data_IF_476643495846
#
_entry.id   IF_476643495846
#
_cell.length_a   1.000
_cell.length_b   1.000
_cell.length_c   1.000
_cell.angle_alpha   90.00
_cell.angle_beta   90.00
_cell.angle_gamma   90.00
#
_symmetry.space_group_name_H-M   'P 1'
#
loop_
_entity.id
_entity.type
_entity.pdbx_description
1 polymer ?
#
# COMPACT_ATOMS: atom_id res chain seq x y z
N UNK A 1 -5.83 0.00 -19.66
CA UNK A 1 -7.10 0.35 -19.41
C UNK A 1 -8.26 -1.06 -19.96
N UNK A 2 -8.16 -1.12 -20.75
CA UNK A 2 -9.42 -2.02 -21.61
C UNK A 2 -8.90 -3.14 -20.77
N UNK A 3 -7.72 -3.85 -20.81
CA UNK A 3 -7.85 -5.08 -19.99
C UNK A 3 -8.09 -5.31 -18.71
N UNK A 4 -8.23 -3.89 -17.92
CA UNK A 4 -8.25 -4.06 -16.49
C UNK A 4 -10.43 -3.90 -16.48
N UNK A 5 -10.71 -3.14 -17.57
CA UNK A 5 -12.11 -2.97 -17.36
C UNK A 5 -12.80 -3.89 -18.18
N UNK A 6 -11.97 -4.50 -18.96
CA UNK A 6 -12.71 -6.30 -19.56
C UNK A 6 -12.99 -7.56 -18.68
N UNK A 7 -12.13 -7.19 -17.59
CA UNK A 7 -12.32 -8.42 -16.45
C UNK A 7 -14.34 -8.38 -15.54
N UNK A 8 -13.46 -7.52 -15.14
CA UNK A 8 -15.04 -7.07 -13.56
C UNK A 8 -15.58 -5.64 -13.72
N UNK A 9 -15.10 -4.81 -14.80
CA UNK A 9 -16.18 -3.70 -14.98
C UNK A 9 -15.35 -2.57 -13.96
N UNK A 10 -14.93 -3.40 -12.75
CA UNK A 10 -14.38 -2.23 -11.82
C UNK A 10 -13.58 -2.91 -10.96
N UNK A 11 -12.65 -1.91 -10.21
CA UNK A 11 -10.67 -2.30 -9.53
C UNK A 11 -10.56 -1.46 -8.54
N UNK A 12 -10.29 -1.31 -7.43
CA UNK A 12 -9.32 -0.54 -6.95
C UNK A 12 -7.89 -0.44 -7.04
N UNK A 13 -7.56 0.60 -7.28
CA UNK A 13 -6.48 1.02 -7.15
C UNK A 13 -5.46 1.07 -5.82
N UNK A 14 -4.52 -0.01 -5.38
CA UNK A 14 -3.88 -0.15 -4.25
C UNK A 14 -2.47 0.58 -4.46
N UNK A 15 -2.04 1.68 -4.41
CA UNK A 15 -1.00 2.37 -3.65
C UNK A 15 0.25 1.65 -2.59
N UNK A 16 0.63 0.71 -2.83
CA UNK A 16 1.68 -0.16 -1.91
C UNK A 16 2.52 0.00 -1.51
N UNK A 17 3.00 1.29 -0.98
CA UNK A 17 4.34 2.05 -0.21
C UNK A 17 5.21 1.10 0.82
N UNK A 18 5.30 -0.19 0.32
CA UNK A 18 5.72 -0.94 1.31
C UNK A 18 7.51 -1.33 0.40
N UNK A 19 8.22 -0.99 -0.26
CA UNK A 19 9.18 -0.77 -0.74
C UNK A 19 10.16 -0.41 0.42
N UNK A 20 11.83 -1.12 -0.23
CA UNK A 20 12.62 -1.16 0.65
C UNK A 20 13.21 -0.23 1.16
N UNK A 21 13.56 0.87 0.16
CA UNK A 21 14.04 2.48 0.43
C UNK A 21 13.12 3.04 1.17
N UNK A 22 11.63 2.70 1.25
CA UNK A 22 10.72 3.44 1.62
C UNK A 22 10.78 3.15 3.11
N UNK A 23 11.05 1.89 3.85
CA UNK A 23 11.32 1.28 5.09
C UNK A 23 12.59 1.76 5.43
N UNK A 24 13.27 1.66 4.88
CA UNK A 24 15.32 2.07 5.33
C UNK A 24 14.40 3.64 6.09
N UNK A 25 13.89 5.11 4.71
CA UNK A 25 13.91 5.83 4.93
C UNK A 25 13.16 6.39 6.24
N UNK A 26 12.26 5.59 6.42
CA UNK A 26 10.82 5.61 7.64
C UNK A 26 11.36 5.01 8.83
N UNK A 27 12.18 4.13 8.50
CA UNK A 27 12.87 3.29 9.96
C UNK A 27 12.15 2.45 10.41
N UNK A 28 10.63 2.18 9.54
CA UNK A 28 10.18 1.60 10.10
C UNK A 28 10.47 0.06 9.77
N UNK A 29 10.65 -0.78 11.16
CA UNK A 29 10.54 -2.23 11.48
C UNK A 29 9.55 -3.17 11.70
N UNK A 30 8.78 -3.03 11.83
CA UNK A 30 7.57 -3.71 12.35
C UNK A 30 7.40 -5.18 11.33
N UNK A 31 6.97 -6.15 11.82
CA UNK A 31 7.11 -6.82 10.99
C UNK A 31 8.10 -7.87 10.69
N UNK A 32 9.11 -7.12 10.63
CA UNK A 32 10.66 -7.33 9.37
C UNK A 32 11.51 -8.13 10.73
N UNK A 33 12.04 -9.80 10.16
CA UNK A 33 13.06 -10.07 11.16
C UNK A 33 14.12 -9.07 11.39
N UNK A 34 15.29 -9.78 12.89
CA UNK A 34 16.18 -8.94 12.80
C UNK A 34 17.25 -8.61 11.91
N UNK A 35 17.59 -9.68 10.91
CA UNK A 35 18.47 -9.55 10.07
C UNK A 35 17.57 -8.10 9.02
N UNK A 36 16.24 -7.87 8.27
CA UNK A 36 15.48 -7.55 7.45
C UNK A 36 15.57 -6.17 8.27
N UNK A 37 15.62 -5.89 9.36
CA UNK A 37 15.72 -4.66 10.42
C UNK A 37 17.17 -4.08 10.10
N UNK A 38 18.13 -4.84 10.53
CA UNK A 38 19.65 -4.39 10.55
C UNK A 38 19.90 -4.22 8.85
N UNK A 39 19.76 -4.73 8.10
CA UNK A 39 19.97 -4.31 6.42
C UNK A 39 19.27 -3.27 5.98
N UNK A 40 18.05 -2.54 6.38
CA UNK A 40 17.34 -1.44 6.44
C UNK A 40 17.92 0.12 7.27
N UNK A 41 18.92 -0.24 8.26
CA UNK A 41 19.76 0.29 9.19
C UNK A 41 20.72 0.49 8.48
N UNK A 42 21.56 -0.10 7.65
CA UNK A 42 22.93 0.12 7.41
C UNK A 42 22.64 1.01 6.31
N UNK A 43 21.16 0.77 5.24
CA UNK A 43 20.76 1.04 3.95
C UNK A 43 20.80 2.85 4.62
N UNK A 44 19.76 2.74 5.75
CA UNK A 44 19.98 4.24 5.93
C UNK A 44 20.88 4.88 6.56
N UNK A 45 22.11 4.46 7.11
CA UNK A 45 23.27 5.22 7.93
C UNK A 45 23.93 5.73 6.61
N UNK A 46 24.36 4.40 5.61
CA UNK A 46 25.18 4.31 4.39
C UNK A 46 24.40 5.45 3.18
N UNK A 47 23.10 5.93 3.00
CA UNK A 47 22.39 6.88 2.24
C UNK A 47 22.72 8.54 2.67
N UNK A 48 24.30 8.88 2.26
CA UNK A 48 24.71 10.22 2.82
C UNK A 48 23.58 11.30 2.58
N UNK A 49 22.67 11.56 1.92
CA UNK A 49 21.47 12.26 1.87
C UNK A 49 20.44 12.32 2.54
N UNK A 50 20.13 11.44 3.24
CA UNK A 50 19.25 11.05 4.37
C UNK A 50 19.58 11.90 5.64
N UNK A 51 19.29 12.88 6.00
CA UNK A 51 19.39 13.28 7.71
C UNK A 51 19.61 13.06 8.72
N UNK A 52 18.53 12.34 8.70
CA UNK A 52 18.02 11.53 10.36
C UNK A 52 18.49 10.31 10.23
N UNK A 53 19.32 9.42 10.72
CA UNK A 53 19.83 8.11 10.82
C UNK A 53 19.36 7.14 11.99
N UNK A 54 19.51 7.91 12.98
CA UNK A 54 18.23 6.99 14.36
C UNK A 54 16.89 7.46 14.16
N UNK A 55 16.22 6.27 14.15
CA UNK A 55 15.03 6.34 14.04
C UNK A 55 14.59 5.54 14.98
N UNK A 56 13.60 5.94 16.42
CA UNK A 56 12.52 4.59 16.38
C UNK A 56 11.69 4.57 16.07
N UNK A 57 11.88 3.25 15.36
CA UNK A 57 10.97 2.63 14.78
C UNK A 57 9.38 2.33 15.26
N UNK A 58 9.20 2.34 16.71
CA UNK A 58 8.45 2.44 17.48
C UNK A 58 7.42 3.63 17.66
N UNK A 59 8.16 4.03 17.90
CA UNK A 59 7.27 5.94 17.55
C UNK A 59 6.82 6.06 16.49
N UNK A 60 7.76 5.90 15.47
CA UNK A 60 7.20 6.32 14.10
C UNK A 60 5.72 5.28 13.94
N UNK A 61 5.61 4.25 14.47
CA UNK A 61 4.24 3.26 14.11
C UNK A 61 3.30 3.79 14.71
N UNK A 62 3.67 3.65 16.48
CA UNK A 62 2.66 4.74 16.89
C UNK A 62 2.04 6.65 16.70
N UNK A 63 2.92 6.96 15.99
CA UNK A 63 2.63 8.46 15.39
C UNK A 63 1.78 8.19 13.83
N UNK A 64 1.88 6.48 13.09
CA UNK A 64 1.18 6.54 11.80
C UNK A 64 2.42 6.77 10.52
N UNK A 65 2.95 7.09 11.01
CA UNK A 65 4.23 7.24 10.25
C UNK A 65 4.80 6.22 9.33
N UNK A 66 4.62 5.28 9.66
CA UNK A 66 4.98 4.24 8.52
C UNK A 66 4.17 3.85 7.84
N UNK A 67 4.87 3.06 6.70
CA UNK A 67 3.40 2.34 5.67
C UNK A 67 2.40 0.61 6.44
N UNK A 68 1.97 0.81 6.02
CA UNK A 68 0.75 -0.16 5.87
C UNK A 68 1.61 -1.59 5.38
N UNK A 69 1.73 -2.59 6.15
CA UNK A 69 1.83 -3.88 5.82
C UNK A 69 1.26 -4.36 4.91
N UNK A 70 1.84 -5.59 3.90
CA UNK A 70 0.70 -6.25 2.90
C UNK A 70 -0.58 -6.77 3.70
N UNK A 71 -0.80 -7.44 5.14
CA UNK A 71 -1.15 -7.97 5.99
C UNK A 71 -1.78 -7.17 6.45
N UNK A 72 -1.49 -5.57 6.87
CA UNK A 72 -2.61 -5.07 7.30
C UNK A 72 -3.51 -3.95 6.17
N UNK A 73 -3.00 -3.73 5.15
CA UNK A 73 -3.94 -3.52 4.43
C UNK A 73 -4.64 -4.65 3.72
N UNK A 74 -4.44 -5.71 3.79
CA UNK A 74 -5.61 -6.77 3.65
C UNK A 74 -6.59 -6.81 4.54
N UNK A 75 -6.39 -6.79 5.62
CA UNK A 75 -7.44 -6.61 6.86
C UNK A 75 -8.04 -5.59 6.76
N UNK A 76 -7.48 -4.27 6.82
CA UNK A 76 -8.09 -2.81 6.27
C UNK A 76 -9.11 -3.07 5.41
N UNK A 77 -9.13 -3.36 3.91
CA UNK A 77 -9.65 -3.56 2.67
C UNK A 77 -10.93 -4.80 3.31
N UNK A 78 -10.55 -5.92 3.86
CA UNK A 78 -11.78 -6.72 3.83
C UNK A 78 -12.49 -5.70 5.07
N UNK A 79 -12.02 -5.00 6.16
CA UNK A 79 -12.65 -4.11 7.40
C UNK A 79 -13.86 -2.94 6.68
N UNK A 80 -13.40 -2.59 5.78
CA UNK A 80 -13.78 -1.22 5.00
C UNK A 80 -15.25 -2.39 4.14
N UNK A 81 -15.40 -3.49 3.72
CA UNK A 81 -16.04 -4.39 2.69
C UNK A 81 -15.77 -4.99 1.84
N UNK A 82 -14.66 -4.42 1.16
CA UNK A 82 -14.34 -5.29 0.10
C UNK A 82 -14.32 -6.66 -0.20
N UNK A 83 -14.91 -7.04 -0.93
CA UNK A 83 -15.00 -8.98 -0.81
C UNK A 83 -13.60 -9.57 -1.50
N UNK A 84 -13.66 -10.71 -1.10
CA UNK A 84 -12.25 -11.48 -1.30
C UNK A 84 -12.11 -11.33 -2.97
N UNK A 85 -13.39 -11.13 -3.99
CA UNK A 85 -13.34 -11.38 -5.25
C UNK A 85 -12.89 -9.92 -6.19
N UNK A 86 -12.73 -8.82 -5.40
CA UNK A 86 -12.04 -7.46 -5.50
C UNK A 86 -10.92 -7.37 -6.41
N UNK A 87 -11.36 -7.14 -7.89
CA UNK A 87 -9.73 -7.05 -8.17
C UNK A 87 -8.88 -5.60 -8.21
N UNK A 88 -8.09 -5.74 -7.78
CA UNK A 88 -6.69 -4.81 -6.95
C UNK A 88 -5.78 -5.16 -7.99
N UNK A 89 -5.42 -3.66 -8.47
CA UNK A 89 -4.23 -3.44 -9.48
C UNK A 89 -3.44 -3.16 -8.09
N UNK A 90 -2.33 -3.36 -7.90
CA UNK A 90 -1.19 -3.01 -7.43
C UNK A 90 -0.33 -1.78 -8.29
N UNK A 91 -0.10 -0.50 -7.44
CA UNK A 91 0.35 0.20 -8.07
C UNK A 91 1.83 0.68 -6.74
N UNK A 92 3.02 -0.12 -7.34
CA UNK A 92 3.75 -0.46 -6.35
C UNK A 92 5.60 -0.60 -7.37
N UNK A 93 6.35 -0.35 -6.70
CA UNK A 93 7.99 -0.65 -7.08
C UNK A 93 7.86 -2.22 -6.49
N UNK A 94 9.12 -2.92 -5.96
CA UNK A 94 9.47 -3.97 -5.50
C UNK A 94 9.41 -4.07 -4.18
N UNK A 95 8.04 -5.09 -3.54
CA UNK A 95 7.29 -4.93 -2.34
C UNK A 95 8.76 -5.74 -1.87
N UNK A 96 9.00 -5.12 -0.70
CA UNK A 96 10.27 -5.90 0.53
C UNK A 96 9.70 -6.97 0.99
N UNK A 97 10.44 -7.83 0.67
CA UNK A 97 10.29 -9.46 1.11
C UNK A 97 9.32 -10.26 0.25
N UNK A 98 9.00 -10.30 -0.86
CA UNK A 98 8.58 -9.97 -2.18
C UNK A 98 7.56 -11.10 -1.92
N UNK A 99 7.22 -12.36 -2.63
CA UNK A 99 5.64 -12.63 -2.70
C UNK A 99 5.72 -13.05 -1.23
N UNK A 100 6.81 -13.79 -0.18
CA UNK A 100 5.97 -14.30 1.04
C UNK A 100 5.41 -13.55 1.52
N UNK A 101 5.87 -11.62 1.65
CA UNK A 101 5.03 -10.69 2.19
C UNK A 101 3.82 -10.29 1.64
N UNK A 102 3.80 -10.19 0.18
CA UNK A 102 3.04 -10.42 -0.38
C UNK A 102 1.40 -11.22 -0.54
N UNK A 103 1.49 -12.63 -0.18
CA UNK A 103 1.24 -13.73 0.15
C UNK A 103 -0.10 -13.16 1.13
N UNK A 104 0.25 -12.29 2.35
CA UNK A 104 -0.86 -12.17 3.30
C UNK A 104 -1.69 -11.66 2.85
N UNK A 105 -1.24 -10.27 1.41
CA UNK A 105 -2.40 -9.84 0.54
C UNK A 105 -3.53 -10.53 0.12
N UNK A 106 -2.43 -11.60 -1.02
CA UNK A 106 -3.58 -12.42 -1.76
C UNK A 106 -4.35 -13.68 -1.23
N UNK A 107 -3.93 -13.82 -0.12
CA UNK A 107 -5.04 -15.16 0.69
C UNK A 107 -5.90 -14.08 0.86
N UNK A 108 -5.96 -13.18 0.86
CA UNK A 108 -7.40 -12.32 1.44
C UNK A 108 -8.11 -11.83 -0.03
N UNK A 109 -7.24 -11.23 -0.83
CA UNK A 109 -7.72 -10.59 -2.08
C UNK A 109 -6.71 -11.54 -3.31
N UNK A 110 -7.38 -12.73 -3.87
CA UNK A 110 -6.94 -13.41 -4.77
C UNK A 110 -6.40 -12.62 -6.23
N UNK A 111 -7.10 -11.77 -7.00
CA UNK A 111 -7.28 -10.90 -8.09
C UNK A 111 -6.46 -10.00 -7.62
N UNK A 112 -5.28 -10.04 -7.38
CA UNK A 112 -4.20 -8.91 -7.61
C UNK A 112 -3.83 -8.89 -9.29
N UNK A 113 -3.32 -7.62 -9.64
CA UNK A 113 -2.91 -7.97 -11.00
C UNK A 113 -1.52 -6.23 -10.85
N UNK A 114 -0.92 -6.52 -11.76
CA UNK A 114 0.59 -5.79 -11.90
C UNK A 114 0.97 -5.30 -12.86
N UNK A 115 1.26 -4.26 -13.29
CA UNK A 115 2.01 -3.67 -14.65
C UNK A 115 3.09 -5.13 -15.40
N UNK A 116 3.20 -5.36 -14.95
CA UNK A 116 3.66 -6.67 -15.73
C UNK A 116 3.16 -8.02 -15.57
N UNK A 117 1.90 -8.23 -15.34
CA UNK A 117 0.62 -8.63 -15.87
C UNK A 117 -0.43 -8.66 -16.54
N UNK A 118 -0.26 -7.21 -16.66
CA UNK A 118 -1.21 -6.69 -17.32
C UNK A 118 -0.74 -6.22 -18.70
N UNK A 119 0.69 -5.57 -18.94
CA UNK A 119 1.33 -5.07 -20.27
C UNK A 119 2.18 -6.71 -20.53
N UNK A 120 2.56 -6.40 -21.97
CA UNK A 120 3.00 -7.67 -22.95
C UNK A 120 4.84 -6.79 -22.65
N UNK A 121 5.42 -7.62 -22.60
CA UNK A 121 7.20 -7.51 -22.57
C UNK A 121 7.15 -6.45 -23.44
N UNK A 122 6.75 -6.80 -24.13
CA UNK A 122 6.83 -5.52 -25.87
C UNK A 122 6.70 -4.07 -24.83
N UNK A 123 5.07 -3.72 -24.48
CA UNK A 123 4.99 -2.70 -24.30
C UNK A 123 5.44 -2.08 -22.66
N UNK A 124 6.25 -3.01 -22.03
CA UNK A 124 7.21 -2.36 -21.06
C UNK A 124 8.69 -2.67 -21.11
N UNK A 125 9.15 -2.90 -22.80
CA UNK A 125 10.80 -2.93 -22.60
C UNK A 125 11.21 -1.38 -23.16
N UNK A 126 9.99 -0.35 -23.49
CA UNK A 126 10.68 0.79 -23.33
C UNK A 126 10.49 1.77 -22.16
N UNK A 127 10.25 1.20 -21.25
CA UNK A 127 9.93 1.41 -19.53
C UNK A 127 11.21 1.04 -18.84
N UNK A 128 11.81 0.24 -19.15
CA UNK A 128 12.73 -0.51 -18.41
C UNK A 128 14.10 -0.03 -18.34
N UNK A 129 14.49 -0.11 -16.90
CA UNK A 129 15.28 1.20 -16.28
C UNK A 129 15.41 2.77 -16.19
N UNK A 130 14.01 2.53 -16.68
CA UNK A 130 13.34 4.22 -16.48
C UNK A 130 12.16 4.18 -15.32
N UNK A 131 12.66 4.03 -14.12
CA UNK A 131 11.92 4.07 -12.96
C UNK A 131 10.78 4.87 -13.28
N UNK A 132 10.86 6.45 -13.39
CA UNK A 132 9.90 7.26 -13.09
C UNK A 132 8.85 7.34 -14.26
N UNK A 133 9.36 6.94 -15.36
CA UNK A 133 8.30 6.36 -16.58
C UNK A 133 7.49 4.91 -16.22
N UNK A 134 8.17 3.88 -15.53
CA UNK A 134 7.53 2.99 -15.53
C UNK A 134 6.43 3.41 -14.42
N UNK A 135 7.01 4.34 -12.86
CA UNK A 135 5.53 4.69 -12.17
C UNK A 135 4.80 5.12 -12.89
N UNK A 136 4.57 6.39 -13.99
CA UNK A 136 3.73 6.88 -14.69
C UNK A 136 2.78 6.10 -14.65
N UNK A 137 3.07 4.87 -15.40
CA UNK A 137 1.71 3.61 -15.87
C UNK A 137 1.11 3.68 -14.31
N UNK A 138 1.70 3.29 -13.43
CA UNK A 138 1.18 3.04 -12.15
C UNK A 138 0.17 4.33 -11.77
N UNK A 139 0.32 5.31 -12.27
CA UNK A 139 -0.19 6.79 -11.64
C UNK A 139 -1.83 7.07 -12.79
N UNK A 140 -1.48 6.49 -14.36
CA UNK A 140 -2.48 6.55 -14.97
C UNK A 140 -3.85 5.53 -14.36
N UNK A 141 -3.28 4.51 -13.94
CA UNK A 141 -4.01 3.31 -14.03
C UNK A 141 -4.57 3.79 -12.60
N UNK A 142 -3.93 4.30 -11.67
CA UNK A 142 -4.97 5.11 -10.16
C UNK A 142 -5.44 5.62 -10.45
N UNK A 143 -5.37 6.36 -11.40
CA UNK A 143 -6.13 7.61 -11.46
C UNK A 143 -7.62 7.58 -12.07
N UNK A 144 -7.50 6.28 -13.44
CA UNK A 144 -8.49 5.86 -14.18
C UNK A 144 -9.10 4.73 -12.98
N UNK A 145 -8.73 4.31 -11.61
CA UNK A 145 -9.68 3.37 -10.96
C UNK A 145 -10.88 4.05 -10.82
N UNK A 146 -11.86 2.67 -10.20
CA UNK A 146 -13.24 3.18 -9.37
C UNK A 146 -13.01 3.64 -7.89
N UNK A 147 -11.71 3.34 -7.27
CA UNK A 147 -11.19 3.50 -6.12
C UNK A 147 -9.84 3.42 -6.06
N UNK A 148 -9.36 4.23 -5.30
CA UNK A 148 -8.00 4.44 -5.46
C UNK A 148 -7.75 4.72 -3.39
N UNK A 149 -6.73 3.93 -3.37
CA UNK A 149 -6.19 3.69 -1.61
C UNK A 149 -4.89 3.34 -2.26
N UNK A 150 -4.18 4.42 -1.08
CA UNK A 150 -2.69 4.61 -0.82
C UNK A 150 -2.09 3.87 0.54
N UNK A 151 -1.10 3.43 0.69
CA UNK A 151 -1.09 2.70 1.90
C UNK A 151 0.08 3.53 3.06
N UNK A 152 0.38 4.37 2.15
CA UNK A 152 1.33 5.79 2.93
C UNK A 152 0.67 7.05 1.79
N UNK A 153 1.74 7.94 2.81
CA UNK A 153 1.44 9.08 2.24
C UNK A 153 2.73 9.29 1.26
N UNK A 154 2.69 9.82 0.11
CA UNK A 154 3.87 10.19 -0.83
C UNK A 154 3.47 10.69 -1.97
N UNK A 155 4.64 11.14 -2.37
CA UNK A 155 4.40 12.01 -4.00
C UNK A 155 3.38 11.11 -4.69
N UNK A 156 3.11 10.52 -5.33
CA UNK A 156 2.17 9.59 -6.31
C UNK A 156 1.19 10.06 -5.25
N UNK A 157 0.83 9.01 -3.96
CA UNK A 157 -0.68 9.17 -3.74
C UNK A 157 -1.27 10.79 -3.66
N UNK A 158 -0.66 11.46 -3.14
CA UNK A 158 -1.07 12.70 -3.06
C UNK A 158 -1.51 14.28 -4.74
N UNK A 159 -0.75 13.38 -5.76
CA UNK A 159 -0.62 13.51 -7.15
C UNK A 159 -1.85 12.65 -7.36
N UNK A 160 -2.31 11.65 -7.09
CA UNK A 160 -3.60 11.08 -7.39
C UNK A 160 -4.61 11.19 -7.18
N UNK A 161 -4.71 11.79 -6.00
CA UNK A 161 -5.97 12.22 -5.17
C UNK A 161 -6.17 13.24 -5.99
N UNK A 162 -5.13 14.46 -5.97
CA UNK A 162 -5.04 15.81 -6.42
C UNK A 162 -5.86 15.73 -7.55
N UNK A 163 -5.63 14.79 -8.49
CA UNK A 163 -6.51 14.47 -9.85
C UNK A 163 -7.52 13.99 -9.94
N UNK A 164 -7.35 12.91 -9.18
CA UNK A 164 -8.97 12.14 -9.26
C UNK A 164 -10.15 13.14 -8.78
N UNK A 165 -10.16 13.98 -7.81
CA UNK A 165 -10.23 15.58 -7.18
C UNK A 165 -10.96 16.22 -8.43
N UNK A 166 -9.91 16.72 -9.27
CA UNK A 166 -10.17 17.32 -10.48
C UNK A 166 -10.90 17.04 -11.08
N UNK A 167 -10.92 15.72 -11.40
CA UNK A 167 -11.79 14.99 -12.57
C UNK A 167 -13.00 14.55 -11.92
N UNK A 168 -13.76 15.41 -10.98
CA UNK A 168 -15.39 15.59 -10.92
C UNK A 168 -15.34 14.04 -9.83
N UNK A 169 -14.06 14.43 -8.95
CA UNK A 169 -14.13 13.86 -7.07
C UNK A 169 -14.70 12.70 -6.81
N UNK A 170 -13.12 11.56 -7.68
CA UNK A 170 -13.43 9.98 -7.76
C UNK A 170 -13.38 9.77 -6.44
N UNK A 171 -13.76 8.03 -5.96
CA UNK A 171 -13.41 8.07 -4.30
C UNK A 171 -11.78 7.64 -4.45
N UNK A 172 -11.24 8.33 -2.98
CA UNK A 172 -10.52 8.03 -2.77
C UNK A 172 -10.05 7.65 -1.27
N UNK A 173 -9.50 6.71 -0.71
CA UNK A 173 -9.48 6.16 0.65
C UNK A 173 -8.15 6.51 1.32
N UNK A 174 -8.07 7.39 2.01
CA UNK A 174 -6.42 7.46 3.01
C UNK A 174 -6.79 6.85 4.28
N UNK A 175 -5.75 5.54 4.25
CA UNK A 175 -5.93 4.64 6.11
C UNK A 175 -5.81 6.23 7.03
N UNK A 176 -6.29 5.75 8.00
CA UNK A 176 -5.63 6.51 9.58
C UNK A 176 -5.01 5.56 10.13
N UNK A 177 -3.68 5.86 9.62
CA UNK A 177 -2.57 4.98 9.95
C UNK A 177 -2.39 4.58 11.45
N UNK A 178 -2.25 5.87 11.97
CA UNK A 178 -2.48 6.38 13.42
C UNK A 178 -3.34 5.31 14.22
N UNK A 179 -4.34 5.61 13.75
CA UNK A 179 -5.71 4.91 14.55
C UNK A 179 -5.33 3.65 13.89
N UNK A 180 -5.12 3.10 12.88
CA UNK A 180 -5.35 1.47 12.65
C UNK A 180 -4.11 0.90 13.22
N UNK A 181 -3.14 1.63 13.48
CA UNK A 181 -2.06 0.46 14.38
C UNK A 181 -2.62 0.05 15.48
N UNK A 182 -3.52 0.95 16.76
CA UNK A 182 -4.08 0.51 17.86
C UNK A 182 -4.88 -0.77 17.31
N UNK A 183 -5.80 -0.63 16.45
CA UNK A 183 -6.70 -1.70 15.74
C UNK A 183 -5.99 -2.42 15.64
N UNK A 184 -4.80 -2.89 15.01
CA UNK A 184 -4.06 -3.80 14.74
C UNK A 184 -3.43 -4.60 16.04
N UNK A 185 -2.59 -3.79 16.60
CA UNK A 185 -1.88 -4.27 17.71
C UNK A 185 -3.34 -4.79 18.79
N UNK A 186 -4.89 -4.75 18.87
CA UNK A 186 -5.33 -5.01 19.88
C UNK A 186 -5.91 -6.69 18.82
N UNK A 187 -5.55 -6.72 17.76
CA UNK A 187 -5.71 -7.97 16.89
C UNK A 187 -4.58 -8.58 17.35
N UNK A 188 -3.68 -8.21 17.15
CA UNK A 188 -1.85 -9.22 17.97
C UNK A 188 -2.38 -9.79 19.53
N UNK A 189 -2.73 -8.92 20.03
CA UNK A 189 -3.01 -9.18 21.42
C UNK A 189 -4.38 -10.27 21.73
N UNK A 190 -5.13 -10.54 20.76
CA UNK A 190 -6.47 -11.52 20.71
C UNK A 190 -7.49 -10.12 21.67
N UNK A 191 -7.68 -8.88 22.03
CA UNK A 191 -8.93 -8.18 22.47
C UNK A 191 -9.56 -7.77 21.15
N UNK A 192 -9.30 -8.07 20.23
CA UNK A 192 -10.14 -7.40 18.93
C UNK A 192 -10.03 -9.12 18.10
N UNK A 193 -10.96 -9.14 17.05
CA UNK A 193 -10.58 -10.57 16.08
C UNK A 193 -11.30 -9.75 14.90
N UNK A 194 -11.27 -10.36 13.34
CA UNK A 194 -11.56 -10.14 12.29
C UNK A 194 -13.22 -10.36 12.27
N UNK A 195 -13.92 -9.65 12.04
CA UNK A 195 -15.16 -9.57 12.26
C UNK A 195 -16.44 -8.41 11.68
N UNK A 196 -17.42 -8.26 12.34
CA UNK A 196 -18.34 -7.28 12.75
C UNK A 196 -18.25 -6.20 13.48
N UNK A 197 -17.81 -6.42 14.48
CA UNK A 197 -16.30 -5.32 15.19
C UNK A 197 -15.97 -4.20 14.75
N UNK A 198 -14.57 -5.45 13.93
CA UNK A 198 -13.53 -4.50 13.16
C UNK A 198 -13.81 -3.54 12.36
N UNK A 199 -14.99 -4.23 11.36
CA UNK A 199 -15.54 -3.72 10.50
C UNK A 199 -16.16 -2.27 10.61
N UNK A 200 -17.57 -2.19 11.63
CA UNK A 200 -18.16 -1.24 12.19
C UNK A 200 -16.47 -0.13 12.80
N UNK A 201 -15.53 -0.52 13.21
CA UNK A 201 -14.81 0.66 13.51
C UNK A 201 -14.08 1.11 12.73
N UNK A 202 -13.76 0.01 12.04
CA UNK A 202 -12.48 0.64 10.64
C UNK A 202 -13.68 1.57 9.93
N UNK A 203 -15.04 1.35 9.37
CA UNK A 203 -16.16 2.17 8.62
C UNK A 203 -16.14 3.23 9.36
N UNK A 204 -16.30 3.30 10.94
CA UNK A 204 -16.94 4.48 11.46
C UNK A 204 -15.38 6.09 11.55
N UNK A 205 -14.06 5.14 11.52
CA UNK A 205 -12.78 5.99 11.74
C UNK A 205 -12.67 6.62 9.87
N UNK A 206 -13.85 6.04 9.30
CA UNK A 206 -12.98 6.43 7.66
C UNK A 206 -14.43 6.81 7.08
N UNK A 207 -15.64 7.23 7.76
CA UNK A 207 -16.97 7.59 7.18
C UNK A 207 -16.96 9.15 6.63
N UNK A 208 -15.75 9.82 6.91
CA UNK A 208 -15.95 10.98 6.46
C UNK A 208 -14.32 11.75 5.84
N UNK A 209 -13.48 10.43 5.42
CA UNK A 209 -12.43 10.12 4.82
C UNK A 209 -12.73 10.11 3.42
#
# INVERSE_FOLDING_TARGET
MERLRGRDGRYVALHLRYEKNMLSFTGCTYGLTEAESKELTIMRENTNHWKVKKINSIEQRLEGNCPLTPKEVGIFLRALGYPSSTLIYIAAGEIYGGNSRLSTLSSRFPNLVFKETLATKEELEGFTNHASQSAAIDYIISVESDVFVSSFSGNMGRAVEGHRRFLGHRRTITPDRKGLVEVFDRLESGDLREGSSLSELVRQMHDNR
#
